data_IF_381202312078
#
_entry.id   IF_381202312078
#
_cell.length_a   1.000
_cell.length_b   1.000
_cell.length_c   1.000
_cell.angle_alpha   90.00
_cell.angle_beta   90.00
_cell.angle_gamma   90.00
#
_symmetry.space_group_name_H-M   'P 1'
#
loop_
_entity.id
_entity.type
_entity.pdbx_description
1 polymer ?
#
# COMPACT_ATOMS: atom_id res chain seq x y z
N UNK A 1 -5.02 20.12 -12.60
CA UNK A 1 -6.00 19.16 -13.00
C UNK A 1 -6.37 19.34 -11.11
N UNK A 2 -8.00 19.14 -11.19
CA UNK A 2 -8.92 19.33 -10.21
C UNK A 2 -8.76 18.55 -8.96
N UNK A 3 -8.68 19.04 -7.98
CA UNK A 3 -8.08 18.54 -6.67
C UNK A 3 -9.10 17.02 -6.57
N UNK A 4 -10.46 16.91 -6.40
CA UNK A 4 -11.49 16.11 -7.03
C UNK A 4 -10.54 14.84 -8.06
N UNK A 5 -10.65 15.47 -9.27
CA UNK A 5 -9.91 14.26 -9.71
C UNK A 5 -8.50 13.82 -9.76
N UNK A 6 -7.59 14.51 -9.20
CA UNK A 6 -6.28 14.00 -8.60
C UNK A 6 -6.74 13.13 -7.03
N UNK A 7 -7.83 13.45 -6.73
CA UNK A 7 -8.00 12.15 -5.22
C UNK A 7 -8.63 11.14 -5.82
N UNK A 8 -9.46 11.03 -6.50
CA UNK A 8 -9.78 10.07 -7.51
C UNK A 8 -8.50 9.14 -8.34
N UNK A 9 -7.92 9.67 -9.15
CA UNK A 9 -6.89 8.98 -10.06
C UNK A 9 -5.83 8.60 -9.23
N UNK A 10 -5.64 9.21 -7.83
CA UNK A 10 -4.89 8.43 -7.14
C UNK A 10 -5.14 7.48 -6.22
N UNK A 11 -6.43 7.57 -5.97
CA UNK A 11 -7.10 6.27 -5.24
C UNK A 11 -7.20 4.94 -6.55
N UNK A 12 -7.87 5.32 -7.24
CA UNK A 12 -7.38 4.22 -8.38
C UNK A 12 -5.93 3.81 -8.70
N UNK A 13 -4.96 4.32 -8.83
CA UNK A 13 -3.55 4.38 -9.26
C UNK A 13 -3.31 3.84 -8.08
N UNK A 14 -3.21 4.09 -6.99
CA UNK A 14 -2.51 3.33 -5.43
C UNK A 14 -3.21 2.08 -5.35
N UNK A 15 -4.71 1.88 -5.14
CA UNK A 15 -5.46 1.07 -4.87
C UNK A 15 -5.29 -0.33 -6.14
N UNK A 16 -5.05 0.39 -7.27
CA UNK A 16 -4.97 -0.79 -8.33
C UNK A 16 -4.05 -1.29 -7.72
N UNK A 17 -2.54 -0.39 -7.85
CA UNK A 17 -1.20 -1.52 -7.47
C UNK A 17 -1.24 -2.30 -6.44
N UNK A 18 -1.57 -1.95 -5.46
CA UNK A 18 -2.18 -2.97 -4.22
C UNK A 18 -2.68 -3.91 -4.56
N UNK A 19 -3.58 -3.68 -5.50
CA UNK A 19 -4.30 -4.80 -5.54
C UNK A 19 -3.81 -5.60 -6.51
N UNK A 20 -3.78 -5.45 -7.17
CA UNK A 20 -2.97 -6.17 -8.42
C UNK A 20 -1.43 -6.89 -7.78
N UNK A 21 -0.90 -6.20 -7.12
CA UNK A 21 -0.08 -6.76 -6.34
C UNK A 21 -0.23 -8.00 -5.40
N UNK A 22 -1.25 -7.74 -4.46
CA UNK A 22 -1.69 -8.37 -3.74
C UNK A 22 -2.23 -9.67 -4.27
N UNK A 23 -3.05 -9.80 -5.21
CA UNK A 23 -3.21 -10.80 -6.38
C UNK A 23 -2.50 -11.92 -6.86
N UNK A 24 -0.97 -11.02 -7.12
CA UNK A 24 -0.04 -11.52 -7.73
C UNK A 24 0.93 -12.75 -7.00
N UNK A 25 1.04 -11.94 -5.41
CA UNK A 25 1.16 -12.70 -4.18
C UNK A 25 0.47 -13.67 -3.67
N UNK A 26 -0.93 -13.54 -3.82
CA UNK A 26 -1.51 -14.58 -3.50
C UNK A 26 -1.66 -15.74 -4.23
N UNK A 27 -1.42 -15.78 -5.55
CA UNK A 27 -1.00 -16.97 -6.76
C UNK A 27 -0.04 -17.14 -7.36
N UNK A 28 0.75 -16.28 -7.46
CA UNK A 28 2.10 -16.56 -7.67
C UNK A 28 3.13 -15.87 -6.94
N UNK A 29 3.58 -15.61 -5.14
CA UNK A 29 4.20 -15.22 -4.84
C UNK A 29 5.81 -15.42 -4.96
N UNK A 30 6.29 -16.47 -5.54
CA UNK A 30 7.67 -16.52 -6.27
C UNK A 30 7.78 -15.39 -7.42
N UNK A 31 7.11 -15.44 -8.09
CA UNK A 31 7.50 -14.50 -9.23
C UNK A 31 7.42 -13.02 -8.64
N UNK A 32 6.66 -12.59 -8.13
CA UNK A 32 6.66 -11.29 -7.24
C UNK A 32 8.01 -10.81 -6.75
N UNK A 33 8.31 -12.15 -5.81
CA UNK A 33 10.00 -11.97 -5.56
C UNK A 33 11.16 -11.86 -6.30
N UNK A 34 10.63 -12.48 -7.18
CA UNK A 34 11.99 -12.86 -8.91
C UNK A 34 11.59 -11.01 -9.41
N UNK A 35 10.70 -10.35 -9.55
CA UNK A 35 10.85 -9.35 -9.93
C UNK A 35 11.03 -8.44 -9.41
N UNK A 36 11.26 -8.46 -7.99
CA UNK A 36 11.69 -7.80 -6.81
C UNK A 36 13.22 -8.02 -6.92
N UNK A 37 14.01 -9.17 -7.10
CA UNK A 37 15.45 -9.45 -7.19
C UNK A 37 15.64 -10.10 -5.90
N UNK A 38 14.61 -11.05 -5.66
CA UNK A 38 14.79 -11.72 -4.32
C UNK A 38 14.30 -12.86 -4.59
N UNK A 39 15.91 -13.79 -3.57
CA UNK A 39 16.12 -15.28 -3.91
C UNK A 39 14.32 -15.96 -3.02
N UNK A 40 13.90 -16.59 -3.36
CA UNK A 40 12.76 -17.11 -2.91
C UNK A 40 12.94 -18.09 -1.80
N UNK A 41 11.82 -18.04 -0.69
CA UNK A 41 12.50 -18.28 0.49
C UNK A 41 11.56 -20.00 0.44
N UNK A 42 11.87 -20.92 1.76
CA UNK A 42 11.83 -21.90 1.89
C UNK A 42 10.07 -22.34 1.29
N UNK A 43 9.35 -23.30 0.58
CA UNK A 43 7.94 -23.61 0.68
C UNK A 43 7.05 -23.06 1.16
N UNK A 44 7.44 -23.39 2.43
CA UNK A 44 6.30 -23.17 3.47
C UNK A 44 6.22 -21.46 3.79
N UNK A 45 7.02 -20.97 3.73
CA UNK A 45 7.74 -19.42 3.67
C UNK A 45 6.71 -18.63 2.78
N UNK A 46 6.39 -19.79 0.98
CA UNK A 46 5.37 -18.95 0.08
C UNK A 46 3.82 -18.77 0.75
N UNK A 47 3.24 -19.89 1.64
CA UNK A 47 2.31 -19.74 2.12
C UNK A 47 1.64 -18.59 3.24
N UNK A 48 2.88 -18.45 3.65
CA UNK A 48 2.53 -17.09 4.69
C UNK A 48 2.83 -15.76 3.61
N UNK A 49 3.72 -15.74 2.36
CA UNK A 49 3.61 -14.65 1.77
C UNK A 49 2.41 -14.61 0.85
N UNK A 50 1.57 -15.59 0.02
CA UNK A 50 0.51 -15.54 -0.45
C UNK A 50 -0.87 -15.09 0.64
N UNK A 51 -0.52 -15.80 1.94
CA UNK A 51 -1.65 -15.23 2.87
C UNK A 51 -1.57 -13.80 2.89
N UNK A 52 -0.56 -13.01 2.85
CA UNK A 52 -0.15 -11.76 3.51
C UNK A 52 -0.58 -11.27 1.96
N UNK A 53 -0.40 -11.82 1.02
CA UNK A 53 -0.95 -11.28 -0.30
C UNK A 53 -2.46 -10.81 -0.38
N UNK A 54 -3.57 -11.44 0.58
CA UNK A 54 -4.85 -11.52 0.99
C UNK A 54 -4.97 -10.06 1.51
N UNK A 55 -4.29 -9.77 2.27
CA UNK A 55 -4.43 -8.54 3.20
C UNK A 55 -3.96 -7.21 2.01
N UNK A 56 -2.88 -7.29 1.23
CA UNK A 56 -2.33 -6.53 0.50
C UNK A 56 -3.43 -5.94 -0.27
N UNK A 57 -4.35 -6.72 -1.01
CA UNK A 57 -5.41 -7.21 -2.20
C UNK A 57 -6.46 -6.20 -1.28
N UNK A 58 -6.96 -7.05 -0.55
CA UNK A 58 -7.82 -6.31 0.85
C UNK A 58 -7.67 -4.58 0.82
N UNK A 59 -6.64 -4.08 1.12
CA UNK A 59 -5.91 -2.62 1.46
C UNK A 59 -5.97 -2.58 -0.28
N UNK A 60 -5.33 -2.59 -1.13
CA UNK A 60 -6.12 -2.04 -2.16
C UNK A 60 -7.05 -1.82 -2.84
N UNK A 61 -8.24 -2.99 -3.03
CA UNK A 61 -9.51 -2.94 -2.76
C UNK A 61 -10.28 -1.93 -2.16
N UNK A 62 -10.00 -1.54 -1.17
CA UNK A 62 -10.62 -0.53 0.46
C UNK A 62 -10.48 1.01 -0.72
N UNK A 63 -9.73 1.26 -1.74
CA UNK A 63 -9.78 2.40 -1.96
C UNK A 63 -10.85 2.97 -2.96
N UNK A 64 -11.47 1.60 -3.40
CA UNK A 64 -12.62 1.62 -4.01
C UNK A 64 -13.78 2.88 -2.94
N UNK A 65 -13.57 1.94 -1.81
CA UNK A 65 -14.48 2.68 -0.76
C UNK A 65 -14.19 4.30 -0.39
N UNK A 66 -13.48 4.97 -1.00
CA UNK A 66 -12.84 6.49 -0.95
C UNK A 66 -13.97 6.94 -1.88
N UNK A 67 -14.39 6.33 -2.96
CA UNK A 67 -15.45 7.31 -3.55
C UNK A 67 -16.79 7.41 -3.22
N UNK A 68 -17.09 8.50 -3.44
CA UNK A 68 -18.94 8.89 -2.88
C UNK A 68 -18.49 10.27 -1.63
N UNK A 69 -19.05 9.96 -0.50
CA UNK A 69 -18.69 11.03 0.59
C UNK A 69 -17.65 11.17 0.92
N UNK A 70 -17.35 12.32 1.33
CA UNK A 70 -15.66 13.41 1.64
C UNK A 70 -15.29 12.48 3.43
N UNK A 71 -16.46 11.55 4.01
CA UNK A 71 -15.89 11.22 5.04
C UNK A 71 -15.81 9.91 5.05
N UNK A 72 -15.87 9.08 3.77
CA UNK A 72 -15.11 7.89 3.70
C UNK A 72 -14.07 8.07 2.91
N UNK A 73 -13.84 9.02 1.67
CA UNK A 73 -12.63 9.15 1.10
C UNK A 73 -11.18 9.41 2.43
N UNK A 74 -12.16 10.58 3.18
CA UNK A 74 -11.22 10.95 4.55
C UNK A 74 -10.49 9.87 5.24
N UNK A 75 -11.40 8.83 5.88
CA UNK A 75 -11.78 7.78 6.70
C UNK A 75 -10.26 6.61 5.91
N UNK A 76 -10.82 6.07 4.77
CA UNK A 76 -10.08 4.93 3.71
C UNK A 76 -8.77 5.95 3.82
N UNK A 77 -8.17 7.35 3.29
CA UNK A 77 -7.18 7.44 3.24
C UNK A 77 -6.17 7.35 4.41
N UNK A 78 -7.06 8.04 5.47
CA UNK A 78 -6.16 7.79 6.82
C UNK A 78 -5.74 6.80 7.25
N UNK A 79 -7.17 5.45 7.27
CA UNK A 79 -6.34 3.96 7.26
C UNK A 79 -5.18 3.49 6.21
N UNK A 80 -5.38 3.67 5.49
CA UNK A 80 -4.47 3.15 4.17
C UNK A 80 -3.05 3.93 4.47
N UNK A 81 -2.76 4.81 5.09
CA UNK A 81 -1.66 5.74 5.23
C UNK A 81 -1.43 5.17 6.57
N UNK A 82 -2.03 4.71 7.27
CA UNK A 82 -1.69 4.63 8.73
C UNK A 82 -1.18 3.08 8.60
N UNK A 83 -1.66 2.24 7.48
CA UNK A 83 -0.74 0.85 7.63
C UNK A 83 0.58 0.71 6.55
N UNK A 84 0.51 1.97 5.52
CA UNK A 84 1.68 1.86 4.43
C UNK A 84 2.53 2.53 5.48
N UNK A 85 2.48 3.72 6.49
CA UNK A 85 3.10 4.11 7.53
C UNK A 85 3.87 2.93 8.40
N UNK A 86 3.44 2.30 8.52
CA UNK A 86 3.73 0.95 10.17
C UNK A 86 4.28 -0.02 9.44
N UNK A 87 3.86 -0.18 8.26
CA UNK A 87 5.01 -1.43 7.06
C UNK A 87 6.14 -0.36 6.84
N UNK A 88 6.50 0.56 6.37
CA UNK A 88 7.46 0.83 6.25
C UNK A 88 8.42 0.98 7.88
N UNK A 89 7.84 1.48 8.44
CA UNK A 89 8.73 1.53 9.84
C UNK A 89 8.87 0.16 10.29
N UNK A 90 7.97 -1.28 10.10
CA UNK A 90 8.34 -2.23 9.51
C UNK A 90 9.69 -3.15 9.20
N UNK A 91 9.83 -2.71 8.19
CA UNK A 91 10.89 -2.91 7.23
C UNK A 91 11.88 -2.00 7.49
N UNK A 92 12.14 -0.84 7.97
CA UNK A 92 13.12 -0.23 8.50
C UNK A 92 13.77 -0.65 9.41
N UNK A 93 12.79 -0.85 10.36
CA UNK A 93 13.82 -1.78 11.76
C UNK A 93 14.06 -3.03 11.05
N UNK A 94 13.38 -3.97 10.47
CA UNK A 94 13.82 -5.28 10.20
C UNK A 94 15.19 -5.72 9.65
N UNK A 95 15.56 -4.23 8.43
CA UNK A 95 16.90 -4.14 7.87
C UNK A 95 17.78 -3.78 8.17
N UNK A 96 17.95 -2.60 8.75
CA UNK A 96 18.56 -1.87 10.26
C UNK A 96 19.37 -3.04 11.21
N UNK A 97 18.05 -4.04 11.45
CA UNK A 97 18.73 -4.84 12.28
C UNK A 97 19.19 -5.80 11.05
N UNK A 98 19.46 -6.18 10.23
CA UNK A 98 19.93 -7.45 9.36
C UNK A 98 19.34 -8.49 9.11
N UNK A 99 17.73 -8.69 10.10
CA UNK A 99 16.81 -9.53 10.03
C UNK A 99 16.44 -9.41 8.36
N UNK A 100 16.22 -8.72 7.57
CA UNK A 100 15.76 -8.45 6.27
C UNK A 100 16.43 -8.49 5.31
N UNK A 101 16.41 -8.52 3.60
CA UNK A 101 17.45 -8.26 2.67
C UNK A 101 16.64 -6.68 2.66
N UNK A 102 17.74 -6.00 1.82
CA UNK A 102 18.40 -4.81 1.79
C UNK A 102 17.16 -4.46 0.44
N UNK A 103 16.80 -5.47 -0.41
CA UNK A 103 15.94 -5.00 -1.69
C UNK A 103 14.35 -4.98 -1.34
N UNK A 104 14.40 -5.30 0.10
CA UNK A 104 12.96 -4.59 1.16
C UNK A 104 12.34 -2.97 1.42
N UNK A 105 13.88 -2.72 1.02
CA UNK A 105 13.73 -1.13 1.51
C UNK A 105 12.60 -0.27 0.52
N UNK A 106 12.90 -0.71 -1.27
CA UNK A 106 12.19 -0.28 -2.13
C UNK A 106 10.25 -0.42 -1.72
N UNK A 107 10.27 -1.38 -1.04
CA UNK A 107 9.04 -1.88 -0.72
C UNK A 107 8.36 -0.54 0.29
N UNK A 108 8.95 -0.51 1.70
CA UNK A 108 9.30 0.55 2.51
C UNK A 108 9.34 1.73 2.23
N UNK A 109 10.01 2.04 1.37
CA UNK A 109 10.22 3.35 0.61
C UNK A 109 8.70 3.66 -0.10
N UNK A 110 8.73 3.36 -0.63
CA UNK A 110 7.14 3.47 -1.61
C UNK A 110 6.05 3.22 -0.58
N UNK A 111 5.68 2.67 0.38
CA UNK A 111 5.25 2.74 1.05
C UNK A 111 5.07 3.90 2.38
N UNK A 112 6.29 4.23 2.78
CA UNK A 112 6.66 5.34 3.07
C UNK A 112 5.86 6.61 2.43
N UNK A 113 6.31 7.02 1.35
CA UNK A 113 6.18 7.71 0.90
C UNK A 113 4.79 8.16 0.61
N UNK A 114 4.10 7.00 -0.26
CA UNK A 114 2.68 7.54 -0.63
C UNK A 114 1.92 7.61 1.00
N UNK A 115 2.15 6.72 2.20
CA UNK A 115 1.44 6.97 3.51
C UNK A 115 2.22 8.38 3.99
N UNK A 116 3.13 9.19 3.36
CA UNK A 116 3.26 10.81 4.14
C UNK A 116 2.92 11.33 3.28
N UNK A 117 2.47 10.98 1.98
CA UNK A 117 1.63 12.04 1.39
C UNK A 117 0.45 12.07 1.51
N UNK A 118 -0.45 10.66 1.53
CA UNK A 118 -1.61 11.05 1.96
C UNK A 118 -1.79 11.72 3.01
N UNK A 119 -1.42 11.66 4.66
CA UNK A 119 -1.57 12.44 5.40
C UNK A 119 -1.40 13.71 5.18
N UNK A 120 0.22 14.28 3.99
CA UNK A 120 0.05 15.79 3.87
C UNK A 120 -1.29 16.05 3.57
N UNK A 121 -1.80 15.42 2.21
CA UNK A 121 -2.99 15.76 1.39
C UNK A 121 -4.10 16.34 2.67
N UNK A 122 -4.50 15.07 3.59
CA UNK A 122 -5.43 14.92 4.51
C UNK A 122 -5.43 16.34 5.16
N UNK A 123 -4.09 16.72 5.78
CA UNK A 123 -4.39 18.13 6.53
C UNK A 123 -4.12 18.93 5.92
N UNK A 124 -3.62 18.99 4.60
CA UNK A 124 -4.26 19.85 3.81
C UNK A 124 -5.46 20.06 3.52
N UNK A 125 -6.35 19.41 3.77
CA UNK A 125 -7.98 19.70 3.37
C UNK A 125 -8.09 19.15 2.08
N UNK A 126 -7.47 18.28 1.37
CA UNK A 126 -7.84 18.54 0.03
C UNK A 126 -9.32 17.85 -0.11
N UNK A 127 -9.92 17.17 0.85
CA UNK A 127 -10.78 16.38 0.66
C UNK A 127 -12.16 16.93 1.15
N UNK A 128 -11.68 18.50 1.20
CA UNK A 128 -12.72 19.49 1.44
C UNK A 128 -13.95 20.42 0.53
N UNK A 129 -13.13 19.73 -1.10
CA UNK A 129 -13.19 19.94 -1.95
C UNK A 129 -14.70 19.19 -2.46
N UNK A 130 -14.74 18.13 -1.83
CA UNK A 130 -15.56 16.73 -2.25
C UNK A 130 -17.31 17.51 -1.31
N UNK A 131 -18.13 17.41 -1.96
CA UNK A 131 -19.31 17.09 -0.91
C UNK A 131 -19.63 16.23 0.14
N UNK A 132 -20.30 16.73 1.02
CA UNK A 132 -20.30 16.08 2.17
C UNK A 132 -21.36 14.70 1.92
#
# INVERSE_FOLDING_TARGET
MNRIKFLKLWSVSVGSMDAVTGLLLVFSPALVLKLLGMAPPSADALVFLSWMGVFIAGVGLSYAMAFGRRSRGETVWAFTAMIRILVAVFLTVKILGGTMAANWALVGGCDGIVGVLQVVLLRLGWWKEVPK
#
